data_IF_641395009032
#
_entry.id   IF_641395009032
#
_cell.length_a   1.000
_cell.length_b   1.000
_cell.length_c   1.000
_cell.angle_alpha   90.00
_cell.angle_beta   90.00
_cell.angle_gamma   90.00
#
_symmetry.space_group_name_H-M   'P 1'
#
loop_
_entity.id
_entity.type
_entity.pdbx_description
1 polymer ?
#
# COMPACT_ATOMS: atom_id res chain seq x y z
N UNK A 1 -22.60 13.47 -27.62
CA UNK A 1 -22.14 14.35 -26.06
C UNK A 1 -20.92 14.06 -25.39
N UNK A 2 -20.77 14.71 -25.15
CA UNK A 2 -19.37 14.47 -24.19
C UNK A 2 -19.40 13.43 -23.26
N UNK A 3 -18.58 12.45 -23.30
CA UNK A 3 -18.44 11.40 -22.64
C UNK A 3 -18.48 11.83 -20.67
N UNK A 4 -18.78 10.50 -20.02
CA UNK A 4 -18.10 10.51 -18.45
C UNK A 4 -17.59 9.40 -18.47
N UNK A 5 -16.11 10.11 -17.45
CA UNK A 5 -15.39 9.24 -17.37
C UNK A 5 -15.25 9.18 -15.76
N UNK A 6 -15.00 7.92 -15.56
CA UNK A 6 -14.10 7.51 -14.18
C UNK A 6 -13.13 6.94 -14.08
N UNK A 7 -12.05 7.02 -13.24
CA UNK A 7 -11.06 6.24 -13.29
C UNK A 7 -9.56 7.27 -12.61
N UNK A 8 -8.47 7.07 -12.31
CA UNK A 8 -7.23 7.49 -12.32
C UNK A 8 -6.23 5.99 -11.88
N UNK A 9 -5.90 6.28 -11.13
CA UNK A 9 -4.39 5.61 -10.53
C UNK A 9 -4.01 4.85 -9.26
N UNK A 10 -3.31 3.42 -9.55
CA UNK A 10 -3.22 2.75 -8.39
C UNK A 10 -1.48 2.81 -8.36
N UNK A 11 -0.96 2.98 -6.96
CA UNK A 11 0.44 3.16 -6.86
C UNK A 11 0.55 2.55 -5.64
N UNK A 12 2.19 2.92 -5.13
CA UNK A 12 3.15 2.26 -4.49
C UNK A 12 2.85 3.59 -3.16
N UNK A 13 2.48 3.95 -2.32
CA UNK A 13 2.43 5.33 -1.30
C UNK A 13 3.58 4.83 -0.69
N UNK A 14 4.89 5.11 -0.60
CA UNK A 14 6.14 4.97 -0.14
C UNK A 14 6.69 5.41 1.25
N UNK A 15 5.70 6.54 1.26
CA UNK A 15 5.59 7.08 2.73
C UNK A 15 4.33 7.48 3.47
N UNK A 16 3.59 6.45 3.01
CA UNK A 16 2.09 6.11 3.69
C UNK A 16 1.15 7.23 3.86
N UNK A 17 1.44 8.20 3.58
CA UNK A 17 0.40 10.02 3.47
C UNK A 17 -0.66 9.68 2.62
N UNK A 18 -0.89 8.50 1.92
CA UNK A 18 -2.11 8.66 0.90
C UNK A 18 -1.92 9.46 0.13
N UNK A 19 -0.89 9.92 -0.65
CA UNK A 19 -0.86 10.91 -1.24
C UNK A 19 0.00 10.57 -2.35
N UNK A 20 -0.50 10.74 -3.87
CA UNK A 20 0.48 10.53 -5.21
C UNK A 20 1.01 11.52 -5.14
N UNK A 21 2.58 11.37 -4.88
CA UNK A 21 4.21 12.06 -4.78
C UNK A 21 5.27 11.67 -5.68
N UNK A 22 5.61 12.71 -6.35
CA UNK A 22 6.81 12.32 -7.70
C UNK A 22 7.78 11.36 -6.63
N UNK A 23 7.94 10.19 -7.74
CA UNK A 23 8.84 9.28 -7.46
C UNK A 23 8.30 8.09 -7.24
N UNK A 24 7.21 7.84 -6.56
CA UNK A 24 6.13 7.08 -6.44
C UNK A 24 5.73 6.02 -7.29
N UNK A 25 6.03 4.77 -7.15
CA UNK A 25 6.04 3.77 -8.81
C UNK A 25 3.97 3.36 -8.62
N UNK A 26 4.15 3.12 -9.64
CA UNK A 26 2.56 2.88 -9.97
C UNK A 26 2.46 1.53 -10.42
N UNK A 27 1.54 0.81 -9.69
CA UNK A 27 1.10 -0.81 -10.03
C UNK A 27 0.43 -0.95 -11.05
N UNK A 28 0.96 -1.78 -12.21
CA UNK A 28 0.32 -2.31 -13.19
C UNK A 28 -0.31 -3.72 -12.89
N UNK A 29 -1.12 -4.03 -13.53
CA UNK A 29 -1.71 -5.35 -14.06
C UNK A 29 -3.24 -5.64 -12.74
N UNK A 30 -3.49 -4.46 -12.07
CA UNK A 30 -4.87 -4.88 -11.59
C UNK A 30 -5.85 -4.12 -12.00
N UNK A 31 -6.88 -5.74 -11.48
CA UNK A 31 -8.32 -5.59 -12.17
C UNK A 31 -8.59 -4.77 -11.31
N UNK A 32 -9.44 -3.62 -11.74
CA UNK A 32 -10.20 -2.58 -11.29
C UNK A 32 -11.93 -3.11 -12.03
N UNK A 33 -13.04 -3.15 -10.92
CA UNK A 33 -13.68 -3.33 -11.01
C UNK A 33 -15.16 -1.87 -10.84
N UNK A 34 -16.12 -1.60 -11.79
CA UNK A 34 -17.43 -0.92 -11.36
C UNK A 34 -18.20 -1.04 -11.35
N UNK A 35 -19.43 -0.38 -10.08
CA UNK A 35 -20.33 -1.37 -9.70
C UNK A 35 -21.64 0.16 -9.69
N UNK A 36 -22.91 -0.47 -9.81
CA UNK A 36 -23.59 0.34 -9.26
C UNK A 36 -23.57 0.81 -7.78
N UNK A 37 -24.27 2.19 -7.47
CA UNK A 37 -24.11 2.20 -6.17
C UNK A 37 -25.16 1.56 -5.00
N UNK A 38 -24.68 0.76 -4.00
CA UNK A 38 -24.90 0.31 -3.14
C UNK A 38 -24.61 -1.16 -3.09
N UNK A 39 -24.14 -1.95 -4.40
CA UNK A 39 -24.32 -3.17 -5.30
C UNK A 39 -22.95 -3.63 -4.01
N UNK A 40 -23.52 -5.04 -3.53
CA UNK A 40 -22.46 -6.15 -2.29
C UNK A 40 -21.25 -6.10 -3.59
N UNK A 41 -20.19 -5.48 -3.55
CA UNK A 41 -19.08 -5.84 -4.42
C UNK A 41 -18.27 -7.60 -4.34
N UNK A 42 -18.93 -8.07 -2.99
CA UNK A 42 -18.79 -9.90 -3.11
C UNK A 42 -19.20 -10.55 -3.95
N UNK A 43 -20.64 -10.01 -4.15
CA UNK A 43 -21.44 -10.93 -4.99
C UNK A 43 -21.88 -10.45 -5.80
N UNK A 44 -22.14 -8.71 -6.36
CA UNK A 44 -22.98 -8.60 -7.44
C UNK A 44 -21.92 -8.86 -8.86
N UNK A 45 -22.24 -8.83 -9.81
CA UNK A 45 -21.71 -8.80 -10.99
C UNK A 45 -21.05 -7.67 -11.14
N UNK A 46 -20.03 -6.73 -11.51
CA UNK A 46 -19.43 -5.78 -12.11
C UNK A 46 -20.20 -5.17 -13.59
N UNK A 47 -20.14 -3.51 -13.50
CA UNK A 47 -20.71 -3.05 -14.56
C UNK A 47 -19.77 -3.24 -15.82
N UNK A 48 -18.37 -3.01 -15.29
CA UNK A 48 -17.47 -2.93 -16.20
C UNK A 48 -16.21 -3.07 -15.54
N UNK A 49 -15.16 -3.80 -15.98
CA UNK A 49 -13.77 -4.34 -15.47
C UNK A 49 -12.49 -4.02 -16.40
N UNK A 50 -11.88 -2.72 -15.59
CA UNK A 50 -10.38 -2.34 -15.93
C UNK A 50 -9.11 -3.33 -15.51
N UNK A 51 -8.17 -3.16 -16.12
CA UNK A 51 -6.89 -3.65 -15.78
C UNK A 51 -5.80 -2.17 -15.86
N UNK A 52 -5.04 -2.03 -14.78
CA UNK A 52 -4.18 -0.90 -14.75
C UNK A 52 -2.89 -0.98 -15.60
N UNK A 53 -2.92 -0.41 -16.21
CA UNK A 53 -1.34 0.28 -17.13
C UNK A 53 0.13 0.24 -16.71
N UNK A 54 0.99 0.48 -17.45
CA UNK A 54 2.42 0.10 -16.87
C UNK A 54 2.83 1.61 -16.15
N UNK A 55 1.76 2.21 -15.85
CA UNK A 55 1.93 3.65 -15.38
C UNK A 55 0.88 3.34 -15.02
N UNK A 56 -0.06 2.29 -14.26
CA UNK A 56 -0.92 2.28 -13.03
C UNK A 56 -2.23 2.86 -13.02
N UNK A 57 -2.47 3.42 -14.66
CA UNK A 57 -3.73 4.15 -14.78
C UNK A 57 -4.68 3.00 -15.08
N UNK A 58 -6.40 3.43 -14.75
CA UNK A 58 -7.83 2.56 -15.10
C UNK A 58 -8.66 3.46 -15.52
N UNK A 59 -9.37 3.47 -16.58
CA UNK A 59 -10.48 4.51 -16.51
C UNK A 59 -11.75 3.89 -17.27
N UNK A 60 -12.46 3.96 -17.17
CA UNK A 60 -14.56 3.49 -17.88
C UNK A 60 -14.89 5.18 -18.31
N UNK A 61 -15.26 4.64 -19.51
CA UNK A 61 -16.01 5.85 -20.03
C UNK A 61 -16.50 5.23 -21.10
N UNK A 62 -17.84 6.36 -20.95
CA UNK A 62 -19.23 6.03 -21.73
C UNK A 62 -19.08 6.41 -23.35
N UNK A 63 -17.84 6.66 -23.81
CA UNK A 63 -17.50 7.09 -25.39
C UNK A 63 -17.42 5.81 -26.16
N UNK A 64 -18.35 5.81 -27.26
CA UNK A 64 -18.57 4.70 -27.92
C UNK A 64 -17.19 4.22 -28.98
N UNK A 65 -16.33 5.64 -29.01
CA UNK A 65 -15.58 5.27 -30.14
C UNK A 65 -13.93 4.63 -29.63
N UNK A 66 -13.54 5.02 -28.71
CA UNK A 66 -12.62 4.35 -27.95
C UNK A 66 -11.42 5.30 -28.43
N UNK A 67 -10.38 5.39 -28.16
CA UNK A 67 -9.09 6.24 -28.44
C UNK A 67 -8.28 4.91 -29.67
N UNK A 68 -8.13 5.06 -30.73
CA UNK A 68 -7.37 4.21 -31.65
C UNK A 68 -6.00 3.86 -31.18
N UNK A 69 -5.40 2.86 -30.80
CA UNK A 69 -4.05 1.78 -30.38
C UNK A 69 -2.93 2.44 -31.07
N UNK A 70 -2.86 3.76 -31.71
CA UNK A 70 -1.73 4.13 -32.53
C UNK A 70 -1.19 5.48 -32.31
N UNK A 71 0.13 5.58 -31.14
CA UNK A 71 0.54 6.43 -30.52
C UNK A 71 1.03 7.81 -31.28
N UNK A 72 -0.12 8.28 -31.94
CA UNK A 72 0.77 9.57 -32.81
C UNK A 72 -0.99 10.36 -33.22
N UNK A 73 -1.48 10.86 -32.54
CA UNK A 73 -2.71 11.64 -32.74
C UNK A 73 -3.19 11.83 -31.40
N UNK A 74 -2.70 12.61 -30.93
CA UNK A 74 -3.42 13.59 -29.76
C UNK A 74 -4.72 14.80 -30.63
N UNK A 75 -5.82 14.36 -31.20
CA UNK A 75 -6.16 14.95 -32.38
C UNK A 75 -6.84 16.19 -31.71
N UNK A 76 -6.17 17.07 -31.96
CA UNK A 76 -6.56 18.35 -31.72
C UNK A 76 -8.41 18.92 -32.05
N UNK A 77 -9.05 18.17 -31.24
CA UNK A 77 -10.49 18.62 -30.70
C UNK A 77 -10.73 19.57 -30.65
N UNK A 78 -10.71 20.69 -31.26
CA UNK A 78 -11.30 22.16 -31.13
C UNK A 78 -12.32 22.21 -30.37
N UNK A 79 -13.46 20.63 -30.19
CA UNK A 79 -14.52 20.76 -29.20
C UNK A 79 -14.29 20.86 -27.75
N UNK A 80 -12.91 20.99 -27.33
CA UNK A 80 -12.94 20.85 -26.34
C UNK A 80 -12.72 19.86 -25.06
N UNK A 81 -12.69 18.65 -26.13
CA UNK A 81 -12.99 17.05 -25.51
C UNK A 81 -11.30 17.18 -25.35
N UNK A 82 -10.86 17.57 -24.55
CA UNK A 82 -9.60 16.69 -24.69
C UNK A 82 -9.62 15.35 -24.09
N UNK A 83 -9.33 14.01 -24.35
CA UNK A 83 -8.96 12.72 -24.00
C UNK A 83 -7.57 12.89 -23.26
N UNK A 84 -8.34 12.35 -21.86
CA UNK A 84 -7.02 12.55 -21.04
C UNK A 84 -5.43 12.78 -20.92
N UNK A 85 -5.66 13.95 -21.19
CA UNK A 85 -4.41 14.57 -21.11
C UNK A 85 -4.74 15.26 -19.18
N UNK A 86 -4.77 14.24 -18.38
CA UNK A 86 -3.88 14.93 -17.24
C UNK A 86 -2.39 15.39 -17.34
N UNK A 87 -2.17 16.69 -16.56
CA UNK A 87 -1.21 16.99 -16.52
C UNK A 87 0.44 15.65 -16.11
N UNK A 88 -0.61 15.26 -15.83
CA UNK A 88 0.53 13.74 -14.89
C UNK A 88 0.50 12.70 -15.65
N UNK A 89 -0.54 12.75 -16.87
CA UNK A 89 -0.43 11.17 -17.91
C UNK A 89 0.80 11.82 -19.20
N UNK A 90 1.85 11.84 -18.57
CA UNK A 90 3.45 12.06 -19.80
C UNK A 90 3.84 10.75 -19.94
N UNK A 91 3.60 10.11 -21.24
CA UNK A 91 3.40 8.83 -21.63
C UNK A 91 2.01 8.37 -22.03
N UNK A 92 1.57 9.37 -23.14
CA UNK A 92 0.24 8.36 -24.06
C UNK A 92 0.55 6.76 -24.58
N UNK A 93 0.21 5.98 -23.91
CA UNK A 93 -0.03 4.38 -24.28
C UNK A 93 -1.12 3.50 -23.65
N UNK A 94 -1.83 4.27 -23.07
CA UNK A 94 -3.11 2.67 -22.55
C UNK A 94 -3.38 2.29 -23.26
N UNK A 95 -3.24 0.47 -22.82
CA UNK A 95 -3.62 -0.35 -23.34
C UNK A 95 -5.29 -0.26 -23.68
N UNK A 96 -5.71 -1.42 -24.44
CA UNK A 96 -7.53 -1.23 -24.48
C UNK A 96 -7.97 -1.99 -23.47
N UNK A 97 -7.48 -2.96 -22.35
CA UNK A 97 -7.09 -3.36 -20.78
C UNK A 97 -7.36 -2.46 -19.78
N UNK A 98 -6.54 -1.39 -20.03
CA UNK A 98 -6.39 0.00 -19.04
C UNK A 98 -8.22 0.69 -18.80
N UNK A 99 -8.57 0.79 -20.61
CA UNK A 99 -9.63 1.69 -20.94
C UNK A 99 -11.07 0.88 -21.65
N UNK A 100 -12.39 1.22 -20.33
CA UNK A 100 -13.06 0.46 -20.86
C UNK A 100 -13.95 1.27 -21.90
N UNK A 101 -14.23 1.37 -22.64
CA UNK A 101 -15.17 2.91 -23.38
C UNK A 101 -16.91 1.87 -24.00
N UNK A 102 -17.58 2.81 -24.28
CA UNK A 102 -19.11 2.38 -24.50
C UNK A 102 -19.95 2.13 -23.32
N UNK A 103 -19.92 2.11 -22.24
CA UNK A 103 -20.40 2.30 -21.40
C UNK A 103 -21.42 3.10 -21.11
N UNK A 104 -22.55 1.92 -21.99
CA UNK A 104 -24.33 2.77 -22.20
C UNK A 104 -24.83 2.91 -20.39
N UNK A 105 -24.34 2.09 -19.94
CA UNK A 105 -24.77 2.49 -18.17
C UNK A 105 -24.34 3.17 -17.43
N UNK A 106 -22.92 4.02 -17.80
CA UNK A 106 -22.35 4.94 -17.27
C UNK A 106 -23.14 6.56 -17.91
N UNK A 107 -24.05 6.87 -16.81
CA UNK A 107 -24.83 7.97 -16.70
C UNK A 107 -24.62 8.93 -15.83
N UNK A 108 -24.88 10.59 -16.57
CA UNK A 108 -24.72 11.54 -15.68
C UNK A 108 -25.42 11.75 -14.94
N UNK A 109 -24.83 12.39 -13.41
CA UNK A 109 -25.09 12.62 -12.02
C UNK A 109 -25.41 11.70 -11.26
N UNK A 110 -24.67 10.16 -11.45
CA UNK A 110 -25.43 9.00 -11.22
C UNK A 110 -24.04 8.55 -10.02
N UNK A 111 -24.47 7.79 -9.16
CA UNK A 111 -23.33 7.24 -7.97
C UNK A 111 -23.09 6.03 -8.35
N UNK A 112 -21.68 5.55 -8.40
CA UNK A 112 -21.13 4.41 -8.41
C UNK A 112 -20.19 4.05 -7.76
N UNK A 113 -19.82 2.87 -7.40
CA UNK A 113 -18.48 2.16 -6.72
C UNK A 113 -17.44 1.62 -7.70
N UNK A 114 -16.08 1.97 -7.43
CA UNK A 114 -15.38 1.22 -7.63
C UNK A 114 -14.24 0.79 -6.79
N UNK A 115 -13.96 -0.56 -7.08
CA UNK A 115 -13.42 -1.53 -6.32
C UNK A 115 -11.97 -2.33 -6.83
N UNK A 116 -11.34 -2.66 -6.02
CA UNK A 116 -10.52 -3.85 -6.29
C UNK A 116 -10.59 -4.68 -5.09
N UNK A 117 -11.04 -5.72 -5.46
CA UNK A 117 -11.21 -6.87 -4.49
C UNK A 117 -10.09 -7.99 -4.47
N UNK A 118 -9.75 -8.28 -3.54
CA UNK A 118 -8.59 -8.95 -3.01
C UNK A 118 -7.37 -7.97 -2.52
N UNK A 119 -7.95 -7.36 -2.05
CA UNK A 119 -6.23 -6.46 -1.64
C UNK A 119 -5.59 -7.14 -0.19
N UNK A 120 -6.49 -7.88 0.62
CA UNK A 120 -6.01 -8.27 1.67
C UNK A 120 -5.99 -9.78 1.65
N UNK A 121 -5.62 -10.84 2.46
CA UNK A 121 -5.51 -11.74 3.14
C UNK A 121 -5.01 -12.87 2.24
N UNK A 122 -5.33 -14.60 2.09
CA UNK A 122 -4.42 -15.24 1.31
C UNK A 122 -4.90 -14.90 -0.41
N UNK A 123 -5.85 -14.87 -0.84
CA UNK A 123 -6.43 -14.69 -1.51
C UNK A 123 -6.23 -13.36 -2.94
N UNK A 124 -4.57 -12.72 -2.53
CA UNK A 124 -4.76 -11.24 -2.52
C UNK A 124 -4.39 -11.38 -4.48
N UNK A 125 -5.10 -9.93 -5.35
CA UNK A 125 -4.61 -10.11 -6.63
C UNK A 125 -2.31 -10.13 -6.61
N UNK A 126 -2.27 -11.16 -7.92
CA UNK A 126 -0.88 -11.07 -7.93
C UNK A 126 0.18 -9.83 -7.64
N UNK A 127 -0.71 -8.57 -8.56
CA UNK A 127 0.03 -7.21 -8.35
C UNK A 127 -0.02 -6.90 -6.90
N UNK A 128 -0.53 -7.45 -6.13
CA UNK A 128 -0.82 -6.82 -4.28
C UNK A 128 -0.40 -7.50 -4.07
N UNK A 129 0.26 -8.58 -3.94
CA UNK A 129 0.18 -9.92 -3.39
C UNK A 129 1.24 -9.19 -1.85
N UNK A 130 2.05 -8.15 -2.14
CA UNK A 130 2.96 -8.26 -1.03
C UNK A 130 2.24 -6.62 -0.53
N UNK A 131 1.32 -5.85 -0.77
CA UNK A 131 1.01 -4.93 -0.67
C UNK A 131 -0.09 -4.45 0.22
N UNK A 132 -0.01 -3.60 0.95
CA UNK A 132 -1.38 -2.75 2.04
C UNK A 132 -2.11 -1.88 1.60
N UNK A 133 -3.27 -1.99 2.05
CA UNK A 133 -4.05 -0.61 1.09
C UNK A 133 -3.66 0.55 2.28
N UNK A 134 -3.21 1.87 1.84
CA UNK A 134 -3.24 2.88 2.68
C UNK A 134 -3.92 3.75 2.77
N UNK A 135 -3.94 4.33 3.70
CA UNK A 135 -5.46 4.93 4.64
C UNK A 135 -6.10 5.68 3.53
N UNK A 136 -6.88 6.19 3.31
CA UNK A 136 -7.42 7.28 2.68
C UNK A 136 -6.73 9.09 3.09
N UNK A 137 -7.11 9.39 1.92
CA UNK A 137 -6.37 10.56 2.53
C UNK A 137 -7.42 11.96 2.41
N UNK A 138 -7.68 13.05 2.73
CA UNK A 138 -8.90 13.81 2.24
C UNK A 138 -8.03 15.51 2.51
N UNK A 139 -7.19 15.30 1.86
CA UNK A 139 -6.34 16.57 1.52
C UNK A 139 -7.03 17.46 0.20
N UNK A 140 -6.46 18.39 -0.06
CA UNK A 140 -7.61 19.54 -0.99
C UNK A 140 -7.10 18.94 -1.98
N UNK A 141 -6.63 18.26 -2.74
CA UNK A 141 -5.86 18.25 -4.07
C UNK A 141 -6.82 16.26 -4.13
N UNK A 142 -7.54 16.33 -4.55
CA UNK A 142 -8.86 15.43 -5.15
C UNK A 142 -8.51 14.55 -6.12
N UNK A 143 -7.29 14.63 -7.09
CA UNK A 143 -6.59 13.96 -8.18
C UNK A 143 -5.67 13.09 -7.92
N UNK A 144 -4.85 13.50 -6.30
CA UNK A 144 -3.98 12.74 -6.18
C UNK A 144 -3.79 12.29 -4.23
N UNK A 145 -4.91 11.91 -3.96
CA UNK A 145 -5.62 11.66 -2.44
C UNK A 145 -5.69 10.22 -2.77
N UNK A 146 -5.49 8.93 -2.02
CA UNK A 146 -5.77 7.78 -2.07
C UNK A 146 -7.41 7.86 -1.36
N UNK A 147 -8.81 7.30 -2.34
CA UNK A 147 -9.61 6.97 -2.09
C UNK A 147 -10.05 6.00 -1.24
N UNK A 148 -9.42 5.16 -1.74
CA UNK A 148 -9.78 3.66 -1.01
C UNK A 148 -10.02 3.24 0.01
N UNK A 149 -11.20 2.59 0.67
CA UNK A 149 -11.38 2.57 2.10
C UNK A 149 -11.76 1.17 1.67
N UNK A 150 -10.69 0.28 3.17
CA UNK A 150 -11.07 -1.30 3.10
C UNK A 150 -12.43 -1.85 3.72
N UNK A 151 -13.07 -2.76 2.92
CA UNK A 151 -14.44 -3.00 3.19
C UNK A 151 -14.01 -4.87 3.08
N UNK A 152 -14.23 -5.13 4.11
CA UNK A 152 -13.86 -6.85 4.23
C UNK A 152 -12.17 -6.58 3.29
N UNK A 153 -12.01 -7.71 2.51
CA UNK A 153 -10.66 -8.07 1.52
C UNK A 153 -10.43 -7.16 0.66
N UNK A 154 -11.56 -5.95 0.39
CA UNK A 154 -11.75 -4.98 -0.97
C UNK A 154 -11.28 -3.99 -0.53
N UNK A 155 -10.73 -2.86 -1.55
CA UNK A 155 -10.58 -1.76 -1.43
C UNK A 155 -11.74 -1.14 -2.60
N UNK A 156 -12.73 0.15 -1.44
CA UNK A 156 -13.89 0.31 -2.08
C UNK A 156 -13.57 1.71 -1.96
N UNK A 157 -14.10 2.65 -2.92
CA UNK A 157 -14.27 4.14 -3.11
C UNK A 157 -16.00 4.23 -4.06
N UNK A 158 -16.23 5.59 -3.60
CA UNK A 158 -17.57 5.84 -4.49
C UNK A 158 -17.60 7.41 -4.97
N UNK A 159 -17.90 7.00 -6.33
CA UNK A 159 -17.90 7.58 -6.90
C UNK A 159 -19.56 8.72 -7.93
N UNK A 160 -19.62 9.96 -7.84
CA UNK A 160 -20.42 10.28 -8.37
C UNK A 160 -20.30 11.28 -9.66
N UNK A 161 -20.64 10.63 -10.60
CA UNK A 161 -20.17 11.01 -12.20
C UNK A 161 -20.96 12.72 -11.85
N UNK A 162 -20.36 13.74 -12.18
CA UNK A 162 -20.70 14.73 -12.87
C UNK A 162 -21.77 14.93 -13.91
N UNK A 163 -22.45 16.24 -14.59
CA UNK A 163 -23.23 16.75 -15.45
C UNK A 163 -22.15 15.87 -16.46
N UNK A 164 -23.30 15.68 -17.86
CA UNK A 164 -22.53 15.26 -19.24
C UNK A 164 -21.01 16.29 -19.47
N UNK A 165 -20.66 15.28 -19.55
CA UNK A 165 -18.85 15.45 -19.94
C UNK A 165 -18.19 16.89 -18.62
N UNK A 166 -18.64 15.88 -17.35
CA UNK A 166 -17.52 16.41 -16.27
C UNK A 166 -17.26 14.91 -16.18
N UNK A 167 -15.90 14.80 -15.85
CA UNK A 167 -15.14 13.73 -15.57
C UNK A 167 -14.66 13.29 -14.15
N UNK A 168 -14.86 12.46 -13.57
CA UNK A 168 -14.12 12.69 -12.24
C UNK A 168 -12.62 11.45 -12.29
N UNK A 169 -11.93 11.91 -12.44
CA UNK A 169 -10.44 11.60 -12.75
C UNK A 169 -9.63 11.58 -10.77
N UNK A 170 -10.63 11.44 -9.80
CA UNK A 170 -10.11 11.14 -8.07
C UNK A 170 -9.61 9.53 -8.25
N UNK A 171 -10.59 8.94 -8.50
CA UNK A 171 -10.79 7.52 -7.76
C UNK A 171 -9.15 7.07 -7.66
N UNK A 172 -8.84 6.91 -7.45
CA UNK A 172 -7.16 6.68 -6.66
C UNK A 172 -7.31 5.45 -5.61
N UNK A 173 -6.22 4.37 -5.81
CA UNK A 173 -5.96 3.89 -4.52
C UNK A 173 -4.40 3.75 -4.25
N UNK A 174 -3.86 4.42 -3.37
CA UNK A 174 -2.41 3.97 -2.83
C UNK A 174 -2.63 2.68 -2.08
N UNK A 175 -0.95 1.91 -2.54
CA UNK A 175 -0.82 0.50 -1.46
C UNK A 175 0.83 1.18 -0.71
N UNK A 176 0.49 0.76 0.49
CA UNK A 176 2.33 0.78 1.48
C UNK A 176 2.49 -0.71 0.84
N UNK A 177 4.10 -0.89 0.25
CA UNK A 177 4.87 -1.94 1.19
C UNK A 177 5.38 -1.76 2.64
N UNK A 178 4.77 -3.13 3.07
CA UNK A 178 4.43 -3.15 4.80
C UNK A 178 6.25 -3.54 5.23
N UNK A 179 6.53 -2.03 5.88
CA UNK A 179 7.93 -2.30 6.20
C UNK A 179 8.04 -2.59 8.07
N UNK A 180 8.94 -3.42 8.57
CA UNK A 180 8.84 -3.68 9.77
C UNK A 180 9.58 -2.22 10.74
N UNK A 181 8.84 -1.94 11.21
CA UNK A 181 10.01 -1.19 11.78
C UNK A 181 9.94 -1.70 13.72
N UNK A 182 11.54 -1.54 13.65
CA UNK A 182 12.27 -2.55 14.80
C UNK A 182 13.19 -1.58 16.01
N UNK A 183 13.11 -1.64 17.10
CA UNK A 183 13.15 -1.15 18.28
C UNK A 183 14.19 -1.46 19.39
N UNK A 184 15.38 -1.47 19.78
CA UNK A 184 16.31 -1.72 20.30
C UNK A 184 16.18 -0.81 21.62
N UNK A 185 15.91 -1.11 22.68
CA UNK A 185 16.34 -0.83 23.95
C UNK A 185 17.34 -1.77 24.77
N UNK A 186 17.87 -1.18 25.52
CA UNK A 186 19.21 -2.14 26.31
C UNK A 186 19.52 -1.31 27.61
N UNK A 187 18.97 -2.45 28.49
CA UNK A 187 19.20 -1.46 30.44
C UNK A 187 20.43 -2.31 31.07
N UNK A 188 20.31 -2.03 32.18
CA UNK A 188 21.46 -3.26 32.79
C UNK A 188 20.88 -3.03 34.33
N UNK A 189 20.95 -3.82 35.15
CA UNK A 189 20.21 -3.58 36.64
C UNK A 189 21.23 -3.06 37.32
N UNK A 190 22.49 -2.73 37.29
CA UNK A 190 23.90 -2.39 37.89
C UNK A 190 24.60 -1.48 37.45
N UNK A 191 25.28 -0.35 37.41
CA UNK A 191 25.97 0.74 36.77
C UNK A 191 27.41 0.68 37.61
N UNK A 192 27.54 0.50 39.03
CA UNK A 192 28.45 0.42 39.65
C UNK A 192 28.92 -1.30 40.19
N UNK A 193 29.75 -1.88 39.82
CA UNK A 193 30.24 -2.97 40.50
C UNK A 193 31.40 -3.50 41.04
N UNK A 194 31.74 -4.97 41.65
CA UNK A 194 32.94 -5.34 42.04
C UNK A 194 32.98 -6.32 41.63
N UNK A 195 34.21 -6.54 41.31
CA UNK A 195 34.98 -8.29 41.04
C UNK A 195 34.00 -9.16 41.67
N UNK A 196 33.69 -10.11 41.10
CA UNK A 196 32.80 -11.36 41.21
C UNK A 196 31.38 -10.61 41.33
N UNK A 197 30.73 -9.26 41.03
CA UNK A 197 29.38 -8.96 41.38
C UNK A 197 28.98 -9.58 39.93
N UNK A 198 27.55 -10.05 40.02
CA UNK A 198 26.47 -10.30 38.73
C UNK A 198 26.20 -9.30 38.90
N UNK A 199 25.91 -8.98 37.38
CA UNK A 199 24.94 -7.80 36.47
C UNK A 199 24.13 -8.36 35.88
N UNK A 200 23.57 -8.16 35.24
CA UNK A 200 22.07 -8.54 34.41
C UNK A 200 22.07 -7.20 33.31
N UNK A 201 22.45 -7.80 32.22
CA UNK A 201 21.27 -6.80 31.32
C UNK A 201 20.38 -7.70 30.42
N UNK A 202 19.30 -6.44 30.02
CA UNK A 202 18.05 -6.90 29.56
C UNK A 202 18.17 -5.90 28.04
N UNK A 203 17.97 -6.55 27.15
CA UNK A 203 17.92 -6.55 25.48
C UNK A 203 15.99 -6.69 25.39
N UNK A 204 15.57 -5.04 25.17
CA UNK A 204 14.11 -5.12 24.28
C UNK A 204 14.04 -5.06 23.22
N UNK A 205 13.58 -5.37 22.46
CA UNK A 205 13.54 -5.52 21.12
C UNK A 205 12.14 -5.39 20.71
N UNK A 206 10.98 -4.34 20.44
CA UNK A 206 10.30 -4.34 19.83
C UNK A 206 9.70 -3.77 18.49
N UNK A 207 8.75 -4.53 18.08
CA UNK A 207 8.25 -4.23 16.41
C UNK A 207 7.07 -3.23 16.79
N UNK A 208 7.58 -2.00 16.52
CA UNK A 208 6.78 -1.16 16.23
C UNK A 208 5.84 -0.80 14.82
N UNK A 209 5.76 -1.63 14.00
CA UNK A 209 4.79 -1.81 12.75
C UNK A 209 3.87 -2.57 12.72
N UNK A 210 2.85 -2.48 12.26
CA UNK A 210 1.99 -3.74 11.87
C UNK A 210 2.17 -4.67 11.36
N UNK A 211 3.38 -5.65 11.04
CA UNK A 211 4.16 -6.60 9.92
C UNK A 211 5.15 -7.67 10.85
N UNK A 212 4.72 -8.46 10.96
CA UNK A 212 5.59 -9.54 10.86
C UNK A 212 7.04 -9.28 10.98
N UNK A 213 7.88 -8.84 11.53
CA UNK A 213 9.60 -9.01 11.10
C UNK A 213 9.61 -10.51 11.44
N UNK A 214 10.75 -11.11 10.43
CA UNK A 214 11.25 -12.08 10.18
C UNK A 214 12.91 -11.70 10.45
N UNK A 215 13.44 -13.25 11.00
CA UNK A 215 14.97 -13.47 10.73
C UNK A 215 15.88 -12.29 11.48
N UNK A 216 14.99 -11.73 12.34
CA UNK A 216 15.83 -10.74 13.40
C UNK A 216 17.02 -10.88 14.04
N UNK A 217 17.93 -10.70 13.67
CA UNK A 217 19.26 -10.90 14.53
C UNK A 217 19.72 -9.37 15.11
N UNK A 218 20.28 -9.62 16.43
CA UNK A 218 20.63 -8.43 17.18
C UNK A 218 22.33 -9.16 18.02
N UNK A 219 22.95 -8.16 17.82
CA UNK A 219 24.14 -8.57 18.40
C UNK A 219 24.52 -7.41 19.54
N UNK A 220 24.97 -8.41 20.25
CA UNK A 220 25.63 -7.73 21.51
C UNK A 220 26.72 -8.56 22.06
N UNK A 221 27.77 -7.81 22.25
CA UNK A 221 29.14 -8.36 22.83
C UNK A 221 29.28 -7.89 23.73
N UNK A 222 29.24 -8.64 25.12
CA UNK A 222 29.85 -8.19 26.48
C UNK A 222 31.11 -7.54 26.35
N UNK A 223 31.19 -6.02 27.29
CA UNK A 223 32.50 -5.67 27.88
C UNK A 223 33.69 -6.48 28.14
N UNK A 224 34.81 -7.02 27.65
CA UNK A 224 35.90 -7.33 28.68
C UNK A 224 36.06 -7.43 29.77
N UNK A 225 35.24 -6.42 30.31
CA UNK A 225 35.46 -6.32 31.98
C UNK A 225 34.90 -7.19 32.60
N UNK A 226 33.81 -8.15 31.57
CA UNK A 226 32.38 -9.24 32.24
C UNK A 226 33.18 -10.61 31.53
N UNK A 227 32.42 -11.42 32.38
CA UNK A 227 32.64 -12.60 31.84
C UNK A 227 31.12 -13.47 31.83
N UNK A 228 30.73 -13.85 30.37
CA UNK A 228 29.62 -14.22 30.12
C UNK A 228 29.19 -15.65 31.51
N UNK A 229 27.86 -15.38 31.88
CA UNK A 229 27.62 -16.06 32.45
C UNK A 229 26.25 -16.67 31.78
N UNK A 230 25.59 -16.67 31.44
CA UNK A 230 24.02 -17.18 30.82
C UNK A 230 23.36 -16.23 29.63
N UNK A 231 22.48 -16.27 28.82
CA UNK A 231 21.43 -15.79 28.25
C UNK A 231 20.21 -16.48 28.33
N UNK A 232 19.19 -15.57 28.37
CA UNK A 232 17.63 -15.98 28.87
C UNK A 232 17.01 -15.06 27.77
N UNK A 233 16.93 -15.74 26.74
CA UNK A 233 15.83 -15.09 25.74
C UNK A 233 14.38 -15.71 25.85
N UNK A 234 13.46 -14.68 25.41
CA UNK A 234 11.81 -14.98 25.74
C UNK A 234 11.41 -15.55 23.89
N UNK A 235 12.59 -15.03 23.17
CA UNK A 235 12.11 -15.97 21.84
C UNK A 235 13.26 -15.87 21.31
N UNK A 236 13.72 -17.24 20.38
CA UNK A 236 14.75 -17.50 19.51
C UNK A 236 15.91 -18.11 20.34
N UNK A 237 17.00 -17.61 20.30
CA UNK A 237 18.16 -18.07 20.86
C UNK A 237 19.71 -17.10 20.49
N UNK A 238 20.07 -17.13 21.64
CA UNK A 238 21.32 -16.46 21.69
C UNK A 238 22.96 -17.30 21.91
N UNK A 239 23.75 -16.99 20.62
CA UNK A 239 24.75 -17.94 20.23
C UNK A 239 26.10 -16.86 20.03
N UNK A 240 27.34 -16.94 20.30
CA UNK A 240 28.42 -16.00 20.14
C UNK A 240 28.18 -14.72 19.78
N UNK A 241 27.39 -14.12 20.95
CA UNK A 241 26.83 -12.75 21.09
C UNK A 241 25.99 -11.99 19.67
N UNK A 242 24.85 -13.00 19.11
CA UNK A 242 24.00 -12.62 18.73
C UNK A 242 22.64 -13.40 18.67
N UNK A 243 22.08 -12.43 19.14
CA UNK A 243 20.35 -13.02 19.29
C UNK A 243 19.49 -13.14 17.92
N UNK A 244 19.47 -14.63 17.79
CA UNK A 244 18.57 -14.62 16.40
C UNK A 244 17.07 -15.34 17.12
N UNK A 245 16.06 -14.18 16.21
CA UNK A 245 14.86 -14.61 16.58
C UNK A 245 13.91 -14.73 14.62
N UNK A 246 13.81 -16.02 14.33
CA UNK A 246 13.20 -15.98 13.64
C UNK A 246 11.71 -14.94 13.25
N UNK A 247 10.53 -14.51 14.22
CA UNK A 247 10.02 -13.83 13.82
C UNK A 247 9.49 -12.88 14.91
N UNK A 248 9.38 -11.63 15.09
CA UNK A 248 8.77 -10.84 15.86
C UNK A 248 7.85 -10.33 15.73
N UNK A 249 6.31 -10.70 16.30
CA UNK A 249 4.98 -10.60 15.78
C UNK A 249 5.10 -8.96 15.65
N UNK A 250 3.54 -8.44 14.95
CA UNK A 250 3.54 -7.05 14.81
C UNK A 250 2.98 -6.70 16.08
N UNK A 251 3.65 -5.31 16.43
CA UNK A 251 3.14 -4.25 17.49
C UNK A 251 3.26 -5.51 19.45
N UNK A 252 4.35 -6.07 19.04
CA UNK A 252 4.71 -7.27 19.96
C UNK A 252 6.38 -6.69 20.44
N UNK A 253 6.99 -7.32 21.67
CA UNK A 253 8.17 -7.05 22.40
C UNK A 253 8.55 -8.35 22.72
N UNK A 254 9.88 -8.74 22.12
CA UNK A 254 11.07 -9.75 22.66
C UNK A 254 11.81 -9.46 23.76
N UNK A 255 12.52 -10.07 24.84
CA UNK A 255 13.31 -9.99 25.98
C UNK A 255 14.64 -10.82 25.40
N UNK A 256 15.80 -10.34 26.01
CA UNK A 256 16.99 -10.79 26.13
C UNK A 256 17.28 -10.62 27.32
N UNK A 257 17.62 -11.62 28.56
CA UNK A 257 18.47 -10.74 29.94
C UNK A 257 20.05 -11.55 29.64
N UNK A 258 21.01 -10.83 29.44
CA UNK A 258 22.52 -11.69 30.04
C UNK A 258 23.01 -11.14 31.13
N UNK A 259 23.42 -12.68 32.09
CA UNK A 259 23.87 -12.53 33.13
C UNK A 259 25.27 -12.45 32.89
N UNK A 260 26.48 -11.98 33.83
CA UNK A 260 27.22 -11.72 33.48
C UNK A 260 28.65 -11.45 34.90
N UNK A 261 29.19 -11.70 35.02
CA UNK A 261 30.32 -11.53 36.27
C UNK A 261 31.11 -10.67 36.20
N UNK A 262 31.61 -9.82 36.97
CA UNK A 262 32.08 -8.61 36.88
C UNK A 262 33.66 -9.20 37.00
N UNK A 263 34.67 -8.97 36.31
CA UNK A 263 36.29 -9.62 36.58
C UNK A 263 37.02 -8.50 37.61
#
# INVERSE_FOLDING_TARGET
MPPIEIGNRVWKDTNANGVQDPGETPVAGVKVELFAQGADVNAATPLATAVTDAEGYYVFSSDPRGYPANGNNAVNDTSGHRGFISTDMQGGRASSASHKYGLKSLLPNTQYQVAIRQVAGASKQAALASLSLTAPSQGSDAERNSDGSLAGNNAVSSVTTLDVGGNSHAVDFGFIEPSTDLKLGKTVDKTTVRPGDTVVYTLTLTNESDVDAANVQVADNLPSSLTFVKATPSAGTFNAGVWSISKVTAKTAETLQLEATAK
#
